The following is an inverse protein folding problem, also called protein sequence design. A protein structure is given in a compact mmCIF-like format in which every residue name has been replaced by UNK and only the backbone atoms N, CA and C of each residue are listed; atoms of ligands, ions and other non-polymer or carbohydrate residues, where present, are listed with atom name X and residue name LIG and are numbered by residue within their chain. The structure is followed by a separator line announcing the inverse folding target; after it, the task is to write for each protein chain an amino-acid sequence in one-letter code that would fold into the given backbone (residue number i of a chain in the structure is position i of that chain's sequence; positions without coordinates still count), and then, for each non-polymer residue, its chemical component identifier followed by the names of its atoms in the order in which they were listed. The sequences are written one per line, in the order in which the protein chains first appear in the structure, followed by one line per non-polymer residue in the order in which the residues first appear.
data_IF_901099674439
#
_entry.id   IF_901099674439
#
_cell.length_a   1.000
_cell.length_b   1.000
_cell.length_c   1.000
_cell.angle_alpha   90.00
_cell.angle_beta   90.00
_cell.angle_gamma   90.00
#
_symmetry.space_group_name_H-M   'P 1'
#
loop_
_entity.id
_entity.type
_entity.pdbx_description
1 polymer ?
#
# COMPACT_ATOMS: atom_id res chain seq x y z
N UNK A 1 -6.34 -27.47 10.14
CA UNK A 1 -6.96 -25.85 11.61
C UNK A 1 -5.96 -25.40 11.60
N UNK A 2 -5.44 -26.06 13.12
CA UNK A 2 -4.10 -25.43 13.66
C UNK A 2 -3.17 -24.56 13.06
N UNK A 3 -2.43 -24.78 11.67
CA UNK A 3 -1.51 -24.14 10.55
C UNK A 3 -2.40 -23.19 10.45
N UNK A 4 -3.12 -22.72 9.82
CA UNK A 4 -4.17 -21.93 9.63
C UNK A 4 -4.14 -20.69 10.33
N UNK A 5 -4.57 -21.04 11.79
CA UNK A 5 -5.09 -20.40 12.97
C UNK A 5 -3.30 -19.94 13.42
N UNK A 6 -2.45 -20.55 13.37
CA UNK A 6 -1.05 -20.31 13.68
C UNK A 6 -0.30 -19.31 12.71
N UNK A 7 -1.01 -19.54 11.37
CA UNK A 7 -0.46 -18.36 10.33
C UNK A 7 -1.19 -17.05 10.36
N UNK A 8 -2.73 -17.57 10.66
CA UNK A 8 -3.18 -15.75 10.93
C UNK A 8 -3.13 -15.48 12.34
N UNK A 9 -3.24 -16.39 13.77
CA UNK A 9 -2.12 -15.57 14.64
C UNK A 9 -0.88 -15.12 14.46
N UNK A 10 0.25 -15.60 13.77
CA UNK A 10 1.63 -15.10 13.34
C UNK A 10 1.42 -13.79 12.52
N UNK A 11 0.34 -13.62 11.60
CA UNK A 11 -0.42 -12.83 11.03
C UNK A 11 -0.73 -11.47 11.81
N UNK A 12 -1.50 -11.49 12.27
CA UNK A 12 -2.23 -10.93 13.66
C UNK A 12 -1.01 -10.06 14.56
N UNK A 13 -0.46 -11.01 15.28
CA UNK A 13 0.86 -10.74 15.91
C UNK A 13 2.58 -10.07 15.01
N UNK A 14 1.78 -10.28 13.83
CA UNK A 14 2.87 -9.37 13.51
C UNK A 14 2.69 -8.34 13.00
N UNK A 15 0.83 -8.28 12.64
CA UNK A 15 0.20 -7.10 12.68
C UNK A 15 0.49 -6.02 13.54
N UNK A 16 0.41 -6.62 14.96
CA UNK A 16 0.47 -5.97 16.16
C UNK A 16 2.01 -5.41 16.37
N UNK A 17 2.81 -5.59 15.83
CA UNK A 17 4.52 -5.18 15.93
C UNK A 17 4.28 -4.25 14.23
N UNK A 18 2.94 -3.31 14.03
CA UNK A 18 3.35 -2.09 13.07
C UNK A 18 2.47 -1.27 13.88
N UNK A 19 3.29 -1.13 14.73
CA UNK A 19 2.89 0.75 15.11
C UNK A 19 4.11 1.26 14.20
N UNK A 20 2.76 2.56 13.01
CA UNK A 20 4.04 3.22 12.53
C UNK A 20 4.23 3.90 13.54
N UNK A 21 5.53 5.00 13.80
CA UNK A 21 6.00 5.28 15.37
C UNK A 21 6.83 6.74 14.60
N UNK A 22 6.36 7.75 15.38
CA UNK A 22 6.93 9.17 15.22
C UNK A 22 7.03 9.80 13.83
N UNK A 23 6.12 10.97 13.84
CA UNK A 23 6.25 12.00 12.93
C UNK A 23 7.32 13.12 13.83
N UNK A 24 8.22 12.84 13.63
CA UNK A 24 9.01 14.16 13.54
C UNK A 24 8.15 15.56 13.03
N UNK A 25 8.13 16.61 14.07
CA UNK A 25 7.06 17.74 13.51
C UNK A 25 7.91 17.99 12.33
N UNK A 26 7.57 17.55 10.77
CA UNK A 26 7.98 17.86 9.71
C UNK A 26 7.75 19.36 9.58
N UNK A 27 8.83 19.87 9.04
CA UNK A 27 8.88 21.52 8.26
C UNK A 27 7.40 21.41 7.50
N UNK A 28 6.25 21.95 7.95
CA UNK A 28 5.41 21.99 6.89
C UNK A 28 5.55 23.65 6.14
N UNK A 29 5.46 22.59 4.69
CA UNK A 29 5.81 24.53 3.60
C UNK A 29 5.06 24.64 3.26
N UNK A 30 4.49 25.78 3.18
CA UNK A 30 3.49 26.78 2.43
C UNK A 30 3.35 26.92 1.23
N UNK A 31 3.87 26.28 0.29
CA UNK A 31 4.53 26.74 -1.30
C UNK A 31 5.53 25.60 -1.73
N UNK A 32 5.31 25.04 -2.85
CA UNK A 32 6.38 24.67 -3.74
C UNK A 32 7.49 25.40 -3.76
N UNK A 33 7.71 26.94 -3.98
CA UNK A 33 8.39 28.15 -3.63
C UNK A 33 9.14 27.96 -2.50
N UNK A 34 8.76 27.24 -1.30
CA UNK A 34 9.00 27.58 0.07
C UNK A 34 10.35 25.93 0.22
N UNK A 35 9.73 25.07 -0.52
CA UNK A 35 10.81 23.96 -0.66
C UNK A 35 11.63 24.26 -1.27
N UNK A 36 11.52 24.65 -2.64
CA UNK A 36 12.62 25.03 -3.56
C UNK A 36 13.89 26.34 -3.04
N UNK A 37 13.06 27.33 -2.04
CA UNK A 37 13.93 28.61 -1.17
C UNK A 37 14.92 27.38 -0.63
N UNK A 38 14.68 26.18 0.15
CA UNK A 38 15.79 25.71 0.68
C UNK A 38 16.31 25.02 -0.21
N UNK A 39 15.97 24.26 -1.19
CA UNK A 39 16.88 23.98 -1.72
C UNK A 39 17.91 24.44 -2.94
N UNK A 40 17.87 26.03 -3.05
CA UNK A 40 18.75 27.14 -3.14
C UNK A 40 19.75 27.29 -2.28
N UNK A 41 19.73 27.50 -1.20
CA UNK A 41 20.55 27.10 0.10
C UNK A 41 21.76 26.17 -0.26
N UNK A 42 21.07 24.47 -0.34
CA UNK A 42 21.71 23.16 -0.15
C UNK A 42 22.91 23.32 -1.73
N UNK A 43 21.91 23.80 -2.62
CA UNK A 43 22.97 23.32 -4.36
C UNK A 43 23.88 24.84 -4.34
N UNK A 44 23.55 26.02 -3.88
CA UNK A 44 24.73 26.76 -3.61
C UNK A 44 25.60 26.10 -2.87
N UNK A 45 25.25 26.30 -1.66
CA UNK A 45 26.31 25.26 -0.53
C UNK A 45 27.26 24.08 -1.37
N UNK A 46 26.69 23.29 -2.35
CA UNK A 46 27.02 22.21 -2.75
C UNK A 46 28.30 22.78 -3.21
N UNK A 47 28.00 23.88 -4.49
CA UNK A 47 29.17 24.37 -5.13
C UNK A 47 29.98 25.55 -4.30
N UNK A 48 29.70 25.43 -3.39
CA UNK A 48 31.05 26.69 -2.36
C UNK A 48 32.00 25.25 -1.78
N UNK A 49 31.13 24.18 -1.40
CA UNK A 49 31.93 22.84 -1.09
C UNK A 49 33.06 22.63 -1.87
N UNK A 50 32.36 22.28 -3.14
CA UNK A 50 33.14 21.78 -4.55
C UNK A 50 34.25 22.56 -4.92
N UNK A 51 33.97 23.98 -4.45
CA UNK A 51 34.69 25.19 -4.91
C UNK A 51 36.28 24.78 -3.70
N UNK A 52 35.75 24.50 -2.69
CA UNK A 52 36.89 24.54 -1.80
C UNK A 52 37.27 23.13 -1.74
N UNK A 53 37.37 22.26 -3.48
CA UNK A 53 38.09 21.05 -3.70
C UNK A 53 37.45 19.93 -2.83
N UNK A 54 36.01 19.97 -2.05
CA UNK A 54 35.76 19.04 -1.25
C UNK A 54 34.71 18.53 -1.93
N UNK A 55 34.88 17.73 -2.99
CA UNK A 55 33.94 16.87 -3.83
C UNK A 55 33.28 15.63 -3.35
N UNK A 56 33.61 14.93 -2.26
CA UNK A 56 32.64 14.21 -1.07
C UNK A 56 31.58 14.47 -1.06
N UNK A 57 31.90 16.14 0.40
CA UNK A 57 30.78 16.89 0.81
C UNK A 57 30.13 17.20 -0.08
N UNK A 58 30.31 18.07 -1.21
CA UNK A 58 29.66 18.21 -2.61
C UNK A 58 28.58 17.96 -3.10
N UNK A 59 28.81 16.30 -3.66
CA UNK A 59 27.85 15.33 -3.64
C UNK A 59 26.54 15.03 -2.45
N UNK A 60 27.30 14.62 -1.72
CA UNK A 60 26.26 14.70 -0.33
C UNK A 60 25.31 15.67 -0.24
N UNK A 61 25.59 16.74 -0.16
CA UNK A 61 24.81 17.90 -0.59
C UNK A 61 23.75 17.85 -1.68
N UNK A 62 24.33 17.93 -3.33
CA UNK A 62 23.23 17.64 -3.93
C UNK A 62 22.58 16.26 -3.71
N UNK A 63 22.57 15.33 -3.32
CA UNK A 63 22.01 14.15 -2.62
C UNK A 63 20.97 14.40 -1.67
N UNK A 64 21.60 15.42 -0.91
CA UNK A 64 20.62 16.15 -0.13
C UNK A 64 19.25 16.61 -0.50
N UNK A 65 19.77 17.66 -1.46
CA UNK A 65 18.55 18.68 -2.62
C UNK A 65 18.07 17.30 -3.13
N UNK A 66 18.28 16.35 -3.83
CA UNK A 66 17.81 15.20 -4.34
C UNK A 66 16.62 14.70 -3.41
N UNK A 67 17.40 13.86 -2.73
CA UNK A 67 16.67 12.85 -1.70
C UNK A 67 15.48 13.42 -0.52
N UNK A 68 16.57 14.32 0.12
CA UNK A 68 16.26 14.74 1.31
C UNK A 68 14.83 16.01 0.99
N UNK A 69 14.61 16.75 0.00
CA UNK A 69 14.03 17.71 -0.73
C UNK A 69 13.14 17.44 -1.50
N UNK A 70 13.62 17.13 -3.13
CA UNK A 70 13.18 16.95 -4.15
C UNK A 70 12.23 16.31 -4.36
N UNK A 71 12.43 14.96 -3.99
CA UNK A 71 11.41 13.47 -4.04
C UNK A 71 10.93 13.52 -2.36
N UNK A 72 11.33 13.63 -1.21
CA UNK A 72 10.87 13.75 0.31
C UNK A 72 9.54 14.55 0.13
N UNK A 73 9.57 15.56 -0.54
CA UNK A 73 8.39 16.38 -0.10
C UNK A 73 7.41 16.39 -1.35
N UNK A 74 7.76 15.69 -2.56
CA UNK A 74 6.62 15.03 -3.44
C UNK A 74 6.97 16.35 -4.14
N UNK A 75 7.98 17.09 -4.68
CA UNK A 75 8.11 16.95 -5.72
C UNK A 75 8.36 16.77 -7.08
N UNK A 76 9.14 16.31 -6.94
CA UNK A 76 9.26 14.99 -8.37
C UNK A 76 7.74 14.74 -8.69
N UNK A 77 6.87 14.16 -8.09
CA UNK A 77 5.47 13.46 -8.27
C UNK A 77 4.99 14.44 -8.80
N UNK A 78 4.80 15.43 -8.08
CA UNK A 78 3.86 16.68 -8.63
C UNK A 78 4.39 17.23 -9.73
N UNK A 79 5.59 17.56 -10.43
CA UNK A 79 6.49 17.87 -11.52
C UNK A 79 5.59 16.53 -12.77
N UNK A 80 6.10 15.18 -12.12
CA UNK A 80 5.65 14.15 -13.25
C UNK A 80 4.11 14.29 -13.71
N UNK A 81 3.39 14.55 -12.99
CA UNK A 81 1.85 14.33 -12.81
C UNK A 81 1.33 15.61 -13.51
N UNK A 82 1.81 16.79 -12.94
CA UNK A 82 0.79 18.44 -13.54
C UNK A 82 1.55 19.47 -14.38
N UNK A 83 3.31 18.59 -15.02
CA UNK A 83 3.92 19.50 -15.77
C UNK A 83 3.79 18.48 -16.98
N UNK A 84 5.11 17.03 -16.97
CA UNK A 84 5.13 16.29 -17.44
C UNK A 84 5.72 15.28 -17.41
N UNK A 85 5.31 13.90 -17.33
CA UNK A 85 6.67 12.98 -17.08
C UNK A 85 8.06 12.73 -17.44
N UNK A 86 8.22 13.47 -18.37
CA UNK A 86 9.41 14.57 -19.29
C UNK A 86 10.37 14.81 -18.31
N UNK A 87 9.24 16.52 -18.27
CA UNK A 87 10.15 17.41 -17.46
C UNK A 87 10.60 17.01 -15.87
N UNK A 88 10.00 15.55 -15.19
CA UNK A 88 10.60 15.16 -14.27
C UNK A 88 11.65 14.47 -14.23
N UNK A 89 11.71 13.66 -15.39
CA UNK A 89 13.14 12.71 -16.02
C UNK A 89 14.28 13.75 -16.60
N UNK A 90 13.82 14.85 -17.40
CA UNK A 90 14.94 16.11 -17.49
C UNK A 90 15.42 16.50 -15.86
N UNK A 91 14.90 17.09 -15.10
CA UNK A 91 15.20 17.14 -13.91
C UNK A 91 16.24 16.05 -12.91
N UNK A 92 15.58 14.63 -12.82
CA UNK A 92 16.15 14.10 -12.60
C UNK A 92 17.79 13.74 -12.90
N UNK A 93 17.81 13.55 -14.37
CA UNK A 93 19.19 13.91 -15.41
C UNK A 93 19.96 14.57 -14.92
N UNK A 94 19.45 16.25 -14.51
CA UNK A 94 20.36 17.24 -14.33
C UNK A 94 21.11 17.26 -13.11
N UNK A 95 20.32 16.45 -12.22
CA UNK A 95 20.56 16.24 -10.46
C UNK A 95 21.89 14.85 -10.71
N UNK A 96 21.48 14.36 -11.66
CA UNK A 96 23.07 13.05 -12.39
C UNK A 96 24.14 13.88 -12.64
N UNK A 97 23.62 14.88 -13.40
CA UNK A 97 24.80 15.22 -14.48
C UNK A 97 25.49 16.06 -13.40
N UNK A 98 24.85 16.58 -12.58
CA UNK A 98 25.89 17.57 -11.75
C UNK A 98 27.04 16.64 -11.03
N UNK A 99 26.48 15.62 -9.99
CA UNK A 99 26.98 14.64 -9.42
C UNK A 99 28.27 14.30 -10.40
N UNK A 100 28.10 14.30 -11.65
CA UNK A 100 28.97 13.37 -12.69
C UNK A 100 29.95 14.39 -12.86
N UNK A 101 29.65 15.69 -13.20
CA UNK A 101 30.66 16.45 -13.60
C UNK A 101 31.68 17.05 -12.14
N UNK A 102 31.09 16.82 -10.91
CA UNK A 102 31.87 16.78 -9.58
C UNK A 102 32.72 15.59 -9.47
N UNK A 103 32.64 14.43 -9.96
CA UNK A 103 33.41 13.55 -9.48
C UNK A 103 34.54 13.33 -10.72
N UNK A 104 34.27 13.91 -11.79
CA UNK A 104 35.07 14.12 -13.23
C UNK A 104 35.66 15.18 -12.94
N UNK A 105 36.24 15.75 -11.60
CA UNK A 105 36.72 16.78 -11.47
C UNK A 105 36.76 18.12 -12.23
N UNK A 106 35.58 18.73 -13.16
CA UNK A 106 35.14 19.38 -14.00
C UNK A 106 35.53 20.64 -13.91
N UNK A 107 36.06 21.52 -14.79
CA UNK A 107 35.98 22.68 -14.12
C UNK A 107 34.63 23.62 -12.78
N UNK A 108 35.09 24.77 -12.62
CA UNK A 108 33.83 24.70 -11.18
C UNK A 108 33.25 25.91 -12.56
N UNK A 109 33.20 26.45 -13.41
CA UNK A 109 32.53 27.26 -14.10
C UNK A 109 31.27 26.20 -14.60
N UNK A 110 31.71 25.07 -14.97
CA UNK A 110 30.72 23.87 -15.97
C UNK A 110 29.95 23.60 -14.57
N UNK A 111 30.23 23.49 -13.64
CA UNK A 111 29.79 22.94 -12.44
C UNK A 111 28.87 23.94 -11.86
N UNK A 112 28.89 25.12 -12.06
CA UNK A 112 28.05 26.27 -11.73
C UNK A 112 27.04 26.32 -12.78
N UNK A 113 27.41 26.56 -13.96
CA UNK A 113 25.88 26.07 -14.61
C UNK A 113 24.77 25.33 -14.40
N UNK A 114 25.51 24.33 -14.37
CA UNK A 114 24.67 22.83 -14.58
C UNK A 114 23.83 23.15 -12.90
N UNK A 115 24.31 23.77 -11.87
CA UNK A 115 23.51 24.25 -10.98
C UNK A 115 22.64 25.31 -11.19
N UNK A 116 23.27 26.43 -11.65
CA UNK A 116 22.04 27.04 -12.38
C UNK A 116 20.69 26.75 -13.17
N UNK A 117 21.67 25.78 -13.82
CA UNK A 117 20.27 25.16 -15.02
C UNK A 117 19.34 24.38 -13.95
N UNK A 118 19.65 23.54 -13.06
CA UNK A 118 18.61 23.09 -12.23
C UNK A 118 17.92 24.04 -11.27
N UNK A 119 18.63 24.96 -10.76
CA UNK A 119 17.96 26.13 -9.95
C UNK A 119 16.95 26.91 -10.47
N UNK A 120 16.97 26.97 -11.94
CA UNK A 120 16.26 27.82 -12.96
C UNK A 120 14.89 26.63 -13.02
N UNK A 121 15.01 25.29 -13.63
CA UNK A 121 14.47 24.22 -13.59
C UNK A 121 13.44 24.61 -12.34
N UNK A 122 13.85 24.16 -10.68
CA UNK A 122 13.03 24.12 -10.04
C UNK A 122 12.11 25.73 -9.87
N UNK A 123 12.65 26.30 -10.13
CA UNK A 123 12.08 27.38 -9.65
C UNK A 123 10.68 28.04 -10.83
N UNK A 124 11.00 27.09 -12.21
CA UNK A 124 10.08 27.34 -13.12
C UNK A 124 8.67 25.84 -12.69
N UNK A 125 9.35 24.90 -12.03
CA UNK A 125 8.26 23.71 -11.86
C UNK A 125 7.72 24.83 -10.72
N UNK A 126 8.27 24.92 -9.75
CA UNK A 126 7.37 25.54 -8.56
C UNK A 126 6.38 26.43 -8.82
N UNK A 127 6.68 27.89 -9.77
CA UNK A 127 5.98 28.54 -10.39
C UNK A 127 4.77 28.12 -11.43
N UNK A 128 4.96 27.09 -11.56
CA UNK A 128 3.94 26.44 -12.95
C UNK A 128 2.81 25.56 -11.90
N UNK A 129 3.65 24.49 -10.67
CA UNK A 129 2.68 23.88 -9.67
C UNK A 129 1.82 25.01 -8.44
N UNK A 130 2.41 25.96 -8.41
CA UNK A 130 2.02 26.89 -7.11
C UNK A 130 0.64 27.58 -7.43
N UNK A 131 -0.20 27.53 -6.88
CA UNK A 131 -1.40 27.81 -7.29
C UNK A 131 -2.55 27.00 -8.34
N UNK A 132 -1.75 25.69 -9.10
CA UNK A 132 -2.42 24.38 -9.31
C UNK A 132 -2.78 23.48 -8.00
N UNK A 133 -3.99 23.96 -7.90
CA UNK A 133 -4.82 22.98 -6.46
C UNK A 133 -4.83 21.41 -7.33
N UNK A 134 -3.95 20.52 -6.47
CA UNK A 134 -3.98 19.35 -6.81
C UNK A 134 -5.64 18.58 -6.63
N UNK A 135 -5.73 18.03 -7.70
CA UNK A 135 -6.71 17.65 -7.85
C UNK A 135 -7.00 15.89 -6.68
N UNK A 136 -7.68 16.43 -5.53
CA UNK A 136 -7.75 15.46 -4.83
C UNK A 136 -8.74 14.14 -4.84
N UNK A 137 -8.72 13.73 -6.11
CA UNK A 137 -9.88 12.83 -6.15
C UNK A 137 -8.99 11.69 -6.49
N UNK A 138 -7.80 11.32 -6.32
CA UNK A 138 -6.35 10.28 -6.47
C UNK A 138 -7.11 10.06 -5.35
N UNK A 139 -7.02 10.61 -4.10
CA UNK A 139 -6.93 10.56 -2.59
C UNK A 139 -8.62 9.75 -2.34
N UNK A 140 -9.06 10.50 -3.11
CA UNK A 140 -11.08 9.96 -2.61
C UNK A 140 -11.19 8.68 -3.16
N UNK A 141 -10.48 8.43 -4.42
CA UNK A 141 -10.50 7.01 -5.26
C UNK A 141 -10.04 5.91 -4.44
N UNK A 142 -8.45 6.30 -3.69
CA UNK A 142 -7.39 5.11 -3.08
C UNK A 142 -8.70 4.99 -1.82
N UNK A 143 -9.08 6.04 -1.41
CA UNK A 143 -10.19 5.99 0.04
C UNK A 143 -11.32 4.98 -0.06
N UNK A 144 -12.03 5.45 -1.68
CA UNK A 144 -12.79 4.95 -1.68
C UNK A 144 -12.90 3.30 -1.92
N UNK A 145 -11.41 2.86 -2.44
CA UNK A 145 -11.07 1.32 -3.39
C UNK A 145 -10.94 0.74 -1.97
N UNK A 146 -10.21 1.31 -1.42
CA UNK A 146 -9.88 0.69 0.51
C UNK A 146 -10.90 0.33 0.98
N UNK A 147 -11.96 0.62 1.50
CA UNK A 147 -13.17 0.40 2.32
C UNK A 147 -13.83 -0.20 1.84
N UNK A 148 -14.01 0.00 0.24
CA UNK A 148 -15.19 -1.14 -0.37
C UNK A 148 -14.43 -2.56 -0.47
N UNK A 149 -13.08 -2.26 -0.63
CA UNK A 149 -12.43 -3.86 -1.15
C UNK A 149 -12.67 -4.35 0.48
N UNK A 150 -11.89 -4.01 1.66
CA UNK A 150 -12.42 -4.57 2.84
C UNK A 150 -13.36 -4.91 3.70
N UNK A 151 -14.82 -4.21 3.42
CA UNK A 151 -15.68 -3.73 3.56
C UNK A 151 -16.87 -4.98 3.10
N UNK A 152 -16.31 -5.02 1.63
CA UNK A 152 -17.31 -6.33 0.48
C UNK A 152 -16.72 -7.60 0.97
N UNK A 153 -15.32 -7.80 1.45
CA UNK A 153 -14.51 -8.89 2.31
C UNK A 153 -15.26 -9.45 3.32
N UNK A 154 -15.74 -8.03 4.69
CA UNK A 154 -15.88 -8.72 5.37
C UNK A 154 -17.79 -8.94 5.15
N UNK A 155 -18.45 -7.83 4.21
CA UNK A 155 -19.28 -8.94 3.90
C UNK A 155 -19.73 -9.70 3.81
N UNK A 156 -19.11 -10.56 2.99
CA UNK A 156 -19.15 -11.69 2.01
C UNK A 156 -18.56 -13.26 2.93
N UNK A 157 -17.86 -12.56 3.85
CA UNK A 157 -17.54 -13.68 4.85
C UNK A 157 -18.95 -13.84 5.86
N UNK A 158 -19.27 -12.54 6.15
CA UNK A 158 -20.44 -12.64 7.51
C UNK A 158 -22.03 -13.20 6.56
N UNK A 159 -22.35 -12.57 4.93
CA UNK A 159 -23.02 -13.70 4.10
C UNK A 159 -22.96 -14.83 3.69
N UNK A 160 -21.89 -15.96 3.83
CA UNK A 160 -21.88 -16.80 3.77
C UNK A 160 -21.51 -17.77 5.12
N UNK A 161 -21.69 -17.40 6.36
CA UNK A 161 -21.63 -17.76 7.59
C UNK A 161 -22.89 -17.65 8.00
N UNK A 162 -23.46 -16.45 7.48
CA UNK A 162 -24.76 -16.51 7.97
C UNK A 162 -25.91 -17.49 6.53
N UNK A 163 -25.79 -17.24 5.10
CA UNK A 163 -26.63 -18.42 4.24
C UNK A 163 -26.74 -19.89 5.00
N UNK A 164 -24.96 -20.16 5.39
CA UNK A 164 -24.88 -21.45 6.26
C UNK A 164 -25.63 -21.82 6.97
N UNK A 165 -25.84 -20.72 8.21
CA UNK A 165 -26.59 -21.12 9.05
C UNK A 165 -28.22 -21.49 9.24
N UNK A 166 -28.64 -20.42 7.58
CA UNK A 166 -30.25 -20.44 7.33
C UNK A 166 -30.33 -21.29 6.75
N UNK A 167 -29.48 -22.10 5.84
CA UNK A 167 -29.56 -24.02 5.34
C UNK A 167 -29.34 -24.93 6.44
N UNK A 168 -28.83 -24.58 7.31
CA UNK A 168 -28.81 -25.92 8.67
C UNK A 168 -29.60 -25.65 9.63
N UNK A 169 -30.76 -24.41 9.21
CA UNK A 169 -31.95 -24.47 10.21
C UNK A 169 -31.37 -23.66 11.81
N UNK A 170 -30.22 -23.21 11.68
CA UNK A 170 -29.94 -22.43 12.73
C UNK A 170 -30.41 -20.61 12.67
N UNK A 171 -31.13 -20.67 12.23
CA UNK A 171 -31.83 -18.90 12.27
C UNK A 171 -31.33 -18.05 13.19
N UNK A 172 -31.58 -18.53 14.39
CA UNK A 172 -31.48 -17.39 15.59
C UNK A 172 -29.78 -17.20 16.06
N UNK A 173 -28.94 -18.49 14.96
CA UNK A 173 -27.32 -17.46 15.59
C UNK A 173 -26.75 -16.81 14.38
N UNK A 174 -27.55 -16.72 13.60
CA UNK A 174 -27.21 -15.58 12.29
C UNK A 174 -27.53 -14.02 13.18
N UNK A 175 -28.13 -13.74 14.18
CA UNK A 175 -28.04 -12.69 15.08
C UNK A 175 -26.80 -12.61 15.61
N UNK A 176 -25.99 -13.87 16.34
CA UNK A 176 -25.14 -13.92 16.98
C UNK A 176 -23.90 -13.45 15.76
N UNK A 177 -24.10 -13.81 14.80
CA UNK A 177 -22.80 -13.26 14.04
C UNK A 177 -23.13 -11.84 13.67
N UNK A 178 -24.31 -11.64 13.50
CA UNK A 178 -24.33 -9.77 13.05
C UNK A 178 -24.06 -9.38 14.63
N UNK A 179 -23.88 -9.44 15.29
CA UNK A 179 -23.58 -8.96 16.86
C UNK A 179 -22.09 -8.95 17.46
N UNK A 180 -21.66 -10.25 17.01
CA UNK A 180 -20.12 -10.14 16.61
C UNK A 180 -19.03 -9.54 15.92
N UNK A 181 -20.03 -8.93 14.37
CA UNK A 181 -19.54 -8.09 13.50
C UNK A 181 -19.70 -6.79 13.92
N UNK A 182 -20.77 -6.50 14.15
CA UNK A 182 -20.57 -4.88 15.14
C UNK A 182 -19.51 -4.66 16.21
N UNK A 183 -19.52 -5.67 17.02
CA UNK A 183 -18.87 -5.11 17.86
C UNK A 183 -17.21 -5.71 17.69
N UNK A 184 -16.89 -6.50 16.66
CA UNK A 184 -15.72 -6.13 15.48
C UNK A 184 -15.58 -4.63 14.98
N UNK A 185 -16.22 -4.41 14.35
CA UNK A 185 -15.94 -2.93 13.73
C UNK A 185 -16.09 -1.99 14.72
N UNK A 186 -16.61 -2.19 15.78
CA UNK A 186 -17.00 -1.16 17.12
C UNK A 186 -15.17 -1.33 17.74
N UNK A 187 -14.90 -2.51 18.23
CA UNK A 187 -13.58 -2.85 18.08
C UNK A 187 -12.06 -2.19 17.05
N UNK A 188 -12.34 -2.02 16.31
CA UNK A 188 -11.41 -1.75 14.75
C UNK A 188 -11.09 -0.55 15.44
N UNK A 189 -12.78 0.18 15.52
CA UNK A 189 -12.40 1.55 15.81
C UNK A 189 -11.66 2.12 17.07
N UNK A 190 -11.47 1.50 18.39
CA UNK A 190 -11.12 1.45 19.24
C UNK A 190 -9.28 1.23 19.04
N UNK A 191 -9.62 0.22 18.32
CA UNK A 191 -8.11 0.16 17.85
C UNK A 191 -7.01 0.67 16.91
N UNK A 192 -8.09 1.56 16.11
CA UNK A 192 -7.12 2.47 15.24
C UNK A 192 -7.01 3.92 15.93
N UNK A 193 -7.78 4.51 16.97
CA UNK A 193 -7.12 5.40 18.11
C UNK A 193 -6.37 4.81 19.18
N UNK A 194 -6.24 3.62 19.62
CA UNK A 194 -5.42 3.41 20.47
C UNK A 194 -4.14 3.28 19.82
N UNK A 195 -3.64 2.60 18.28
CA UNK A 195 -2.63 2.98 17.66
C UNK A 195 -2.25 3.67 17.52
N UNK A 196 -2.99 5.52 17.15
CA UNK A 196 -2.27 6.54 16.73
C UNK A 196 -1.83 7.22 18.02
N UNK A 197 -2.23 6.49 19.49
CA UNK A 197 -1.92 6.81 20.54
C UNK A 197 -0.62 6.30 21.15
N UNK A 198 -0.05 5.45 20.35
CA UNK A 198 0.75 4.10 20.70
C UNK A 198 2.48 4.70 19.56
N UNK A 199 1.89 5.38 18.54
CA UNK A 199 3.00 5.85 18.14
C UNK A 199 4.05 6.88 18.00
N UNK A 200 4.06 7.32 19.68
CA UNK A 200 5.21 8.28 19.65
C UNK A 200 6.55 7.61 20.30
N UNK A 201 7.49 6.90 19.61
CA UNK A 201 8.59 6.51 20.29
C UNK A 201 9.57 6.40 18.80
N UNK A 202 11.11 6.29 19.13
CA UNK A 202 12.16 6.44 17.93
C UNK A 202 12.23 6.26 16.23
N UNK A 203 12.44 7.18 15.91
CA UNK A 203 13.12 7.12 14.48
C UNK A 203 14.63 6.75 14.20
N UNK A 204 14.84 5.52 14.80
CA UNK A 204 16.04 5.11 14.79
C UNK A 204 16.04 3.56 14.12
N UNK A 205 16.01 3.03 13.22
CA UNK A 205 15.45 2.18 11.94
C UNK A 205 14.14 2.09 11.58
N UNK A 206 13.50 3.07 11.34
CA UNK A 206 12.18 3.01 10.77
C UNK A 206 12.23 2.63 9.18
N UNK A 207 13.22 2.98 8.93
CA UNK A 207 13.08 2.63 7.13
C UNK A 207 13.83 1.03 7.08
N UNK A 208 14.54 0.10 8.47
CA UNK A 208 14.56 -1.29 8.32
C UNK A 208 13.44 -1.84 8.94
N UNK A 209 12.44 -1.44 9.68
CA UNK A 209 11.19 -1.61 10.60
C UNK A 209 10.50 -1.61 9.00
N UNK A 210 9.91 -0.32 8.25
CA UNK A 210 9.48 -0.39 7.36
C UNK A 210 9.87 -1.68 6.18
N UNK A 211 10.58 -1.40 5.61
CA UNK A 211 11.03 -2.36 4.39
C UNK A 211 10.87 -3.56 4.68
N UNK A 212 11.33 -4.21 6.03
CA UNK A 212 10.90 -5.37 6.59
C UNK A 212 9.21 -5.75 6.63
N UNK A 213 8.62 -5.11 7.20
CA UNK A 213 7.49 -4.89 7.03
C UNK A 213 6.74 -4.90 5.98
N UNK A 214 7.12 -4.89 5.04
CA UNK A 214 6.77 -4.34 3.15
C UNK A 214 6.81 -5.79 3.01
N UNK A 215 8.37 -6.43 2.80
CA UNK A 215 8.46 -7.78 2.38
C UNK A 215 7.71 -8.66 2.91
N UNK A 216 7.40 -8.83 3.98
CA UNK A 216 6.45 -9.70 5.10
C UNK A 216 5.12 -9.53 4.66
N UNK A 217 4.02 -8.38 4.18
CA UNK A 217 3.49 -8.06 3.64
C UNK A 217 3.13 -8.20 2.30
N UNK A 218 4.24 -8.49 1.64
CA UNK A 218 4.31 -9.00 0.30
C UNK A 218 4.43 -10.67 0.21
N UNK A 219 4.83 -11.28 0.75
CA UNK A 219 4.40 -12.44 1.18
C UNK A 219 3.39 -12.99 1.52
N UNK A 220 2.77 -12.39 2.41
CA UNK A 220 1.17 -12.57 3.05
C UNK A 220 0.20 -12.31 1.80
N UNK A 221 0.13 -10.85 1.30
CA UNK A 221 -0.44 -11.11 0.28
C UNK A 221 -0.36 -11.76 -1.03
N UNK A 222 0.51 -12.54 -1.23
CA UNK A 222 0.44 -13.14 -2.22
C UNK A 222 -0.39 -14.67 -1.55
N UNK A 223 -0.17 -15.16 -0.67
CA UNK A 223 -1.05 -16.19 -0.20
C UNK A 223 -2.12 -16.09 0.05
N UNK A 224 -2.47 -14.87 0.12
CA UNK A 224 -4.10 -14.81 0.67
C UNK A 224 -4.85 -14.60 -1.08
N UNK A 225 -3.72 -13.86 -1.91
CA UNK A 225 -4.39 -13.83 -3.16
C UNK A 225 -4.34 -15.11 -3.76
N UNK A 226 -3.54 -16.45 -3.69
CA UNK A 226 -3.33 -17.29 -4.27
C UNK A 226 -4.65 -18.51 -3.55
N UNK A 227 -5.07 -18.24 -2.31
CA UNK A 227 -5.82 -18.76 -1.88
C UNK A 227 -7.63 -18.03 -2.04
N UNK A 228 -7.30 -16.89 -2.47
CA UNK A 228 -8.78 -16.65 -3.03
C UNK A 228 -9.45 -16.80 -4.24
N UNK A 229 -7.56 -16.99 -5.29
CA UNK A 229 -7.95 -17.48 -6.55
C UNK A 229 -8.40 -18.41 -6.94
N UNK A 230 -7.90 -19.81 -5.79
CA UNK A 230 -7.91 -21.21 -5.66
C UNK A 230 -9.89 -21.15 -5.30
N UNK A 231 -10.31 -20.48 -4.52
CA UNK A 231 -11.86 -20.50 -3.96
C UNK A 231 -12.59 -19.58 -5.22
N UNK A 232 -12.22 -19.05 -6.34
CA UNK A 232 -13.36 -18.72 -6.83
C UNK A 232 -14.30 -19.41 -7.73
N UNK A 233 -13.93 -20.42 -7.99
CA UNK A 233 -15.03 -21.88 -8.24
C UNK A 233 -16.27 -21.91 -6.86
N UNK A 234 -17.26 -21.67 -7.18
CA UNK A 234 -18.87 -21.67 -6.53
C UNK A 234 -18.78 -23.40 -5.76
N UNK A 235 -18.20 -24.04 -6.59
CA UNK A 235 -18.55 -25.51 -6.04
C UNK A 235 -17.21 -25.64 -4.61
N UNK A 236 -16.13 -25.24 -4.83
CA UNK A 236 -14.83 -25.19 -3.78
C UNK A 236 -15.49 -24.57 -2.89
N UNK A 237 -15.88 -23.41 -3.03
CA UNK A 237 -16.26 -22.39 -1.92
C UNK A 237 -17.57 -23.06 -0.84
N UNK A 238 -18.73 -23.75 -1.87
CA UNK A 238 -19.65 -24.69 -1.34
C UNK A 238 -19.58 -25.83 -0.26
N UNK A 239 -18.29 -26.63 -0.73
CA UNK A 239 -17.31 -27.40 -0.30
C UNK A 239 -16.56 -27.38 0.92
N UNK A 240 -16.28 -26.33 0.98
CA UNK A 240 -14.77 -25.56 2.33
C UNK A 240 -16.44 -25.18 2.87
N UNK A 241 -17.31 -24.42 2.78
CA UNK A 241 -18.16 -23.98 3.78
C UNK A 241 -18.79 -25.09 4.61
N UNK A 242 -19.27 -26.06 3.84
CA UNK A 242 -20.26 -27.44 4.76
C UNK A 242 -18.86 -28.58 5.16
N UNK A 243 -17.96 -28.14 5.32
CA UNK A 243 -16.76 -29.36 5.58
C UNK A 243 -16.41 -28.51 7.22
N UNK A 244 -16.10 -27.18 6.82
CA UNK A 244 -15.85 -26.71 8.10
C UNK A 244 -16.75 -26.13 9.32
N UNK A 245 -17.94 -25.87 8.70
CA UNK A 245 -19.52 -25.53 9.59
C UNK A 245 -20.24 -27.02 10.23
N UNK A 246 -19.97 -28.23 9.42
CA UNK A 246 -20.04 -29.21 10.24
C UNK A 246 -19.43 -29.75 11.34
N UNK A 247 -18.18 -29.27 11.45
CA UNK A 247 -17.76 -29.54 12.35
C UNK A 247 -17.77 -28.38 13.55
N UNK A 248 -17.94 -26.75 13.22
CA UNK A 248 -18.18 -26.13 14.17
C UNK A 248 -19.56 -26.42 14.78
N UNK A 249 -20.84 -26.92 13.95
CA UNK A 249 -21.75 -27.10 14.86
C UNK A 249 -21.78 -28.16 15.83
N UNK A 250 -20.91 -29.39 15.33
CA UNK A 250 -21.26 -30.44 16.23
C UNK A 250 -20.94 -30.14 18.17
N UNK A 251 -20.18 -28.84 18.02
CA UNK A 251 -19.56 -28.16 19.46
C UNK A 251 -20.55 -27.61 20.26
N UNK A 252 -21.65 -27.04 19.57
CA UNK A 252 -23.07 -26.49 19.91
C UNK A 252 -22.72 -25.20 20.86
N UNK A 253 -21.71 -24.54 20.11
CA UNK A 253 -21.04 -23.38 21.36
C UNK A 253 -21.42 -22.11 20.64
N UNK A 254 -22.59 -21.38 20.71
CA UNK A 254 -23.02 -19.82 20.61
C UNK A 254 -21.88 -18.81 20.32
N UNK A 255 -20.48 -19.02 21.26
CA UNK A 255 -19.80 -18.51 21.62
C UNK A 255 -18.85 -18.32 20.68
N UNK A 256 -18.36 -19.94 20.13
CA UNK A 256 -17.39 -20.31 19.22
C UNK A 256 -17.93 -19.76 17.81
N UNK A 257 -18.83 -20.03 17.68
CA UNK A 257 -19.40 -19.05 16.63
C UNK A 257 -19.22 -17.73 16.40
N UNK A 258 -19.40 -16.60 17.74
CA UNK A 258 -19.61 -15.29 17.46
C UNK A 258 -18.47 -14.97 17.25
N UNK A 259 -17.18 -15.96 18.33
CA UNK A 259 -16.00 -15.44 18.23
C UNK A 259 -15.06 -15.26 16.99
N UNK A 260 -15.81 -16.37 16.22
CA UNK A 260 -15.00 -16.71 14.45
C UNK A 260 -15.87 -15.85 13.78
N UNK A 261 -16.78 -15.11 14.17
CA UNK A 261 -17.31 -14.05 12.83
C UNK A 261 -16.62 -12.74 13.40
N UNK A 262 -16.88 -12.68 14.98
CA UNK A 262 -16.02 -11.15 15.15
C UNK A 262 -14.15 -11.22 14.76
N UNK A 263 -13.36 -12.17 14.76
CA UNK A 263 -12.08 -12.67 14.82
C UNK A 263 -12.17 -12.30 13.00
N UNK A 264 -13.19 -12.77 12.20
CA UNK A 264 -12.87 -12.59 10.80
C UNK A 264 -13.31 -11.09 10.46
N UNK A 265 -13.89 -10.54 11.07
CA UNK A 265 -14.69 -8.78 10.84
C UNK A 265 -13.39 -8.41 11.57
N UNK A 266 -12.80 -7.84 12.82
CA UNK A 266 -11.82 -7.75 13.07
C UNK A 266 -10.78 -7.35 12.95
N UNK A 267 -10.09 -8.65 11.93
CA UNK A 267 -9.19 -8.62 10.59
C UNK A 267 -9.39 -7.66 9.54
N UNK A 268 -10.03 -8.04 8.99
CA UNK A 268 -10.15 -7.01 7.52
C UNK A 268 -10.60 -5.35 8.18
N UNK A 269 -11.19 -5.75 9.14
CA UNK A 269 -11.11 -4.11 9.99
C UNK A 269 -9.60 -3.21 10.71
N UNK A 270 -8.75 -4.27 10.89
CA UNK A 270 -7.45 -3.67 11.60
C UNK A 270 -6.66 -4.03 9.94
N UNK A 271 -6.65 -4.76 8.75
CA UNK A 271 -6.36 -4.43 7.29
C UNK A 271 -6.94 -2.90 6.73
N UNK A 272 -8.25 -2.53 6.69
CA UNK A 272 -8.90 -1.40 6.67
C UNK A 272 -7.68 -0.23 7.21
N UNK A 273 -7.46 -0.11 8.51
CA UNK A 273 -7.04 0.79 9.66
C UNK A 273 -5.02 1.00 8.94
N UNK A 274 -4.61 -0.03 8.74
CA UNK A 274 -3.42 0.09 8.22
C UNK A 274 -3.11 0.66 6.65
N UNK A 275 -4.26 0.15 6.05
CA UNK A 275 -4.32 0.57 4.39
C UNK A 275 -4.72 2.43 4.62
N UNK A 276 -5.79 2.60 5.18
CA UNK A 276 -5.87 4.34 5.71
C UNK A 276 -4.68 4.67 6.41
N UNK A 277 -4.22 4.22 7.89
CA UNK A 277 -2.96 5.09 8.36
C UNK A 277 -1.52 5.68 6.82
N UNK A 278 -1.60 4.20 5.98
CA UNK A 278 -0.46 4.62 4.92
C UNK A 278 -0.93 5.77 4.15
N UNK A 279 -2.07 5.75 3.49
CA UNK A 279 -3.07 6.57 2.75
C UNK A 279 -2.99 8.17 3.55
N UNK A 280 -2.95 8.02 4.70
CA UNK A 280 -3.35 9.76 5.71
C UNK A 280 -1.86 10.31 5.43
N UNK A 281 -0.53 9.49 5.34
CA UNK A 281 0.72 10.14 5.43
C UNK A 281 0.85 10.67 3.93
N UNK A 282 0.28 10.29 2.59
CA UNK A 282 0.47 10.90 1.34
C UNK A 282 -1.14 11.94 1.13
N UNK A 283 -1.95 12.17 1.77
CA UNK A 283 -2.78 12.42 1.62
C UNK A 283 -2.49 13.73 1.97
N UNK A 284 -1.87 14.66 2.42
CA UNK A 284 -1.56 16.12 3.02
C UNK A 284 -2.99 17.19 3.16
N UNK A 285 -3.14 17.26 2.18
CA UNK A 285 -3.77 18.65 1.93
C UNK A 285 -5.71 18.04 1.52
N UNK A 286 -5.23 17.03 1.40
CA UNK A 286 -6.42 16.50 0.60
C UNK A 286 -7.68 15.70 1.90
N UNK A 287 -7.33 15.86 3.45
CA UNK A 287 -8.02 15.14 4.00
C UNK A 287 -9.48 14.87 4.16
N UNK A 288 -9.85 15.77 3.76
CA UNK A 288 -11.54 15.92 2.79
C UNK A 288 -11.90 14.77 1.62
N UNK A 289 -11.08 15.08 1.22
CA UNK A 289 -11.21 13.80 -0.02
C UNK A 289 -11.27 11.85 0.72
N UNK A 290 -10.52 12.21 1.66
CA UNK A 290 -10.47 10.34 2.64
C UNK A 290 -11.61 10.70 3.12
N UNK A 291 -12.45 11.38 4.06
CA UNK A 291 -13.40 11.18 4.35
C UNK A 291 -14.66 10.96 3.47
N UNK A 292 -14.73 11.94 2.37
CA UNK A 292 -15.55 11.67 0.97
C UNK A 292 -15.49 10.21 0.48
N UNK A 293 -14.11 9.53 0.58
CA UNK A 293 -14.09 8.31 -0.42
C UNK A 293 -14.63 7.60 0.94
N UNK A 294 -14.01 7.19 2.04
CA UNK A 294 -15.03 7.16 3.41
C UNK A 294 -16.53 6.69 3.36
N UNK A 295 -17.18 7.93 3.29
CA UNK A 295 -18.58 7.89 3.18
C UNK A 295 -19.34 7.29 2.45
N UNK A 296 -18.40 7.50 1.14
CA UNK A 296 -19.20 6.85 -0.17
C UNK A 296 -19.20 5.37 -0.63
N UNK A 297 -18.16 5.13 0.03
CA UNK A 297 -17.34 3.52 0.39
C UNK A 297 -18.68 2.86 1.23
N UNK A 298 -18.37 3.39 2.03
CA UNK A 298 -19.41 2.84 3.30
C UNK A 298 -21.23 2.99 2.63
N UNK A 299 -21.37 3.84 2.19
CA UNK A 299 -22.81 3.63 1.65
C UNK A 299 -23.11 2.70 0.86
N UNK A 300 -22.07 2.67 -0.64
CA UNK A 300 -22.60 1.74 -1.63
C UNK A 300 -22.03 0.40 -0.81
N UNK A 301 -21.40 -0.12 -0.36
CA UNK A 301 -21.36 -1.25 0.81
C UNK A 301 -22.46 -1.54 1.88
N UNK A 302 -22.99 -0.51 2.61
CA UNK A 302 -24.43 -0.88 3.19
C UNK A 302 -25.28 -1.02 2.12
N UNK A 303 -25.80 -0.49 1.05
CA UNK A 303 -26.54 -0.73 -0.35
C UNK A 303 -26.11 -2.02 -0.77
N UNK A 304 -24.90 -2.64 -0.92
CA UNK A 304 -24.60 -3.72 -1.65
C UNK A 304 -24.93 -5.10 -0.41
N UNK A 305 -25.05 -4.43 1.00
CA UNK A 305 -24.92 -5.35 2.21
C UNK A 305 -26.78 -5.88 2.29
N UNK A 306 -27.82 -4.85 2.00
CA UNK A 306 -28.95 -4.80 1.65
C UNK A 306 -29.77 -5.38 0.89
N UNK A 307 -28.74 -5.60 -0.64
CA UNK A 307 -28.97 -6.12 -1.44
C UNK A 307 -29.09 -7.57 -1.64
N UNK A 308 -27.73 -7.82 -0.98
CA UNK A 308 -27.48 -9.12 -0.61
C UNK A 308 -28.78 -9.90 0.65
N UNK A 309 -28.93 -9.24 1.01
CA UNK A 309 -29.81 -9.68 2.34
C UNK A 309 -31.05 -9.45 1.97
N UNK A 310 -32.07 -8.81 1.21
CA UNK A 310 -32.92 -8.77 1.11
C UNK A 310 -33.22 -9.29 -0.82
N UNK A 311 -32.73 -9.08 -1.37
CA UNK A 311 -32.87 -9.41 -2.78
C UNK A 311 -32.55 -10.96 -2.96
N UNK A 312 -32.76 -11.10 -4.30
CA UNK A 312 -32.22 -12.67 -4.90
C UNK A 312 -31.57 -12.73 -5.80
N UNK A 313 -30.69 -11.89 -5.65
CA UNK A 313 -29.09 -11.47 -6.79
C UNK A 313 -28.36 -12.23 -5.96
N UNK A 314 -27.67 -13.45 -6.37
CA UNK A 314 -26.47 -14.08 -6.30
C UNK A 314 -25.28 -12.80 -6.34
N UNK A 315 -24.71 -12.94 -5.67
CA UNK A 315 -23.49 -11.85 -6.01
C UNK A 315 -22.48 -12.69 -6.89
N UNK A 316 -21.96 -12.33 -8.05
CA UNK A 316 -20.94 -12.97 -9.09
C UNK A 316 -19.92 -13.09 -8.21
N UNK A 317 -19.57 -14.23 -7.28
CA UNK A 317 -18.58 -14.75 -6.57
C UNK A 317 -17.34 -14.77 -7.14
N UNK A 318 -17.25 -15.31 -8.35
CA UNK A 318 -15.97 -15.78 -9.32
C UNK A 318 -15.09 -14.38 -9.71
N UNK A 319 -15.83 -13.11 -10.35
CA UNK A 319 -15.14 -12.19 -10.75
C UNK A 319 -14.86 -11.17 -9.45
N UNK A 320 -15.79 -11.35 -8.61
CA UNK A 320 -15.29 -10.66 -7.18
C UNK A 320 -13.75 -11.19 -6.86
N UNK A 321 -13.88 -12.15 -6.58
CA UNK A 321 -12.55 -13.37 -6.33
C UNK A 321 -11.60 -12.94 -7.01
N UNK A 322 -12.09 -12.81 -8.73
CA UNK A 322 -10.76 -12.93 -9.57
C UNK A 322 -10.36 -11.35 -9.18
N UNK A 323 -11.07 -10.24 -8.99
CA UNK A 323 -10.81 -8.96 -9.27
C UNK A 323 -9.57 -8.78 -8.40
N UNK A 324 -10.38 -9.02 -7.17
CA UNK A 324 -9.53 -8.59 -5.23
C UNK A 324 -8.34 -9.22 -5.54
N UNK A 325 -8.63 -11.15 -5.84
CA UNK A 325 -6.86 -11.47 -6.08
C UNK A 325 -6.00 -10.88 -6.93
N UNK A 326 -6.62 -10.40 -7.99
CA UNK A 326 -5.45 -9.68 -9.01
C UNK A 326 -5.06 -8.40 -8.18
N UNK A 327 -5.60 -7.68 -7.53
CA UNK A 327 -5.12 -6.53 -7.35
C UNK A 327 -4.45 -6.86 -6.02
N UNK A 328 -4.58 -7.76 -5.18
CA UNK A 328 -3.66 -8.09 -4.12
C UNK A 328 -2.30 -8.72 -4.75
N UNK A 329 -2.37 -9.30 -5.62
CA UNK A 329 -0.88 -9.44 -6.37
C UNK A 329 -0.75 -7.96 -6.95
N UNK A 330 -1.16 -7.41 -7.42
CA UNK A 330 -0.47 -6.18 -7.61
C UNK A 330 0.28 -5.23 -6.45
N UNK A 331 -0.59 -5.12 -5.60
CA UNK A 331 0.00 -4.78 -4.11
C UNK A 331 0.89 -5.30 -4.10
N UNK A 332 1.54 -6.59 -3.94
CA UNK A 332 2.23 -7.67 -3.62
C UNK A 332 3.18 -7.27 -4.22
N UNK A 333 3.68 -7.05 -5.86
CA UNK A 333 4.40 -6.45 -6.55
C UNK A 333 4.90 -5.49 -5.83
N UNK A 334 3.99 -4.48 -5.66
CA UNK A 334 4.49 -3.18 -5.22
C UNK A 334 5.34 -3.13 -3.83
N UNK A 335 4.54 -3.63 -2.93
CA UNK A 335 5.54 -3.58 -1.56
C UNK A 335 6.63 -4.67 -1.82
N UNK A 336 6.94 -5.45 -3.21
CA UNK A 336 8.36 -5.93 -3.21
C UNK A 336 9.21 -4.83 -3.25
N UNK A 337 9.04 -4.54 -4.59
CA UNK A 337 9.83 -3.24 -4.64
C UNK A 337 9.90 -1.60 -3.67
N UNK A 338 9.02 -1.44 -2.92
CA UNK A 338 8.91 -0.63 -1.95
C UNK A 338 9.89 -1.43 -0.41
N UNK A 339 9.47 -2.34 -0.55
CA UNK A 339 10.38 -3.09 0.50
C UNK A 339 11.82 -2.95 0.66
N UNK A 340 12.44 -3.12 -0.48
CA UNK A 340 13.74 -3.34 -0.98
C UNK A 340 13.97 -1.90 -0.93
N UNK A 341 13.47 -0.98 -1.48
CA UNK A 341 13.43 0.99 -1.80
C UNK A 341 14.11 1.00 -0.07
N UNK A 342 13.07 0.72 0.66
CA UNK A 342 13.28 0.74 2.17
C UNK A 342 14.82 0.61 3.05
N UNK A 343 14.83 -0.61 2.60
CA UNK A 343 16.36 -1.53 2.74
C UNK A 343 17.58 -0.76 2.33
N UNK A 344 17.01 -0.19 1.34
CA UNK A 344 18.52 0.97 0.46
C UNK A 344 18.87 2.13 1.24
N UNK A 345 17.56 3.04 1.47
CA UNK A 345 17.36 4.14 1.74
C UNK A 345 17.88 3.40 3.93
N UNK A 346 17.93 2.39 4.22
CA UNK A 346 18.44 2.02 5.53
C UNK A 346 19.89 1.58 5.55
N UNK A 347 20.63 1.64 4.09
CA UNK A 347 21.73 1.58 4.20
C UNK A 347 22.44 -0.30 3.89
N UNK A 348 21.22 -0.98 4.20
CA UNK A 348 21.31 -2.42 4.11
C UNK A 348 21.21 -3.05 3.07
N UNK A 349 20.86 -2.59 1.73
CA UNK A 349 20.65 -3.17 0.27
C UNK A 349 21.63 -2.61 -0.75
N UNK A 350 22.55 -2.45 -1.76
CA UNK A 350 23.28 -2.13 -2.56
C UNK A 350 21.93 -0.80 -2.98
N UNK A 351 22.51 -0.11 -3.51
CA UNK A 351 22.00 0.69 -4.50
C UNK A 351 22.43 0.57 -6.12
N UNK A 352 22.23 -0.61 -7.37
CA UNK A 352 22.58 -0.28 -8.91
C UNK A 352 21.88 0.53 -9.53
N UNK A 353 21.54 1.74 -10.14
CA UNK A 353 20.85 2.29 -11.19
C UNK A 353 20.65 1.66 -12.06
N UNK A 354 19.62 1.60 -13.00
CA UNK A 354 18.92 1.29 -14.28
C UNK A 354 18.45 2.43 -14.81
N UNK A 355 19.32 2.67 -16.49
CA UNK A 355 18.64 4.00 -16.84
C UNK A 355 16.89 4.01 -17.60
N UNK A 356 16.59 2.76 -17.90
CA UNK A 356 15.59 2.30 -18.41
C UNK A 356 14.43 2.39 -18.07
N UNK A 357 14.49 2.02 -16.98
CA UNK A 357 13.28 2.26 -16.00
C UNK A 357 13.07 3.48 -15.32
N UNK A 358 11.22 4.10 -15.19
CA UNK A 358 11.43 5.20 -14.38
C UNK A 358 10.38 5.23 -12.94
N UNK A 359 10.67 5.98 -12.27
CA UNK A 359 9.88 5.67 -10.54
C UNK A 359 8.35 5.55 -11.05
N UNK A 360 7.90 4.64 -10.68
CA UNK A 360 6.57 4.53 -10.57
C UNK A 360 5.65 4.29 -8.84
N UNK A 361 5.93 5.51 -8.02
CA UNK A 361 6.07 4.62 -6.64
C UNK A 361 4.35 4.47 -6.10
N UNK A 362 3.45 4.69 -7.02
CA UNK A 362 1.75 3.55 -6.46
C UNK A 362 2.25 2.05 -6.53
N UNK A 363 3.23 1.95 -8.30
CA UNK A 363 3.69 0.81 -8.33
C UNK A 363 4.93 -0.01 -7.84
N UNK A 364 5.19 0.52 -6.47
CA UNK A 364 6.69 0.25 -5.94
C UNK A 364 7.85 0.12 -6.59
N UNK A 365 7.93 1.23 -8.12
CA UNK A 365 8.81 0.45 -9.40
C UNK A 365 9.77 1.36 -9.13
N UNK A 366 11.25 1.39 -8.97
CA UNK A 366 11.93 1.80 -8.64
C UNK A 366 12.95 1.88 -9.60
N UNK A 367 14.27 3.01 -10.05
CA UNK A 367 15.06 2.72 -11.25
C UNK A 367 16.17 1.95 -10.54
N UNK A 368 16.04 0.42 -9.89
CA UNK A 368 16.95 -0.26 -9.38
C UNK A 368 17.26 -1.85 -9.66
N UNK A 369 18.38 -1.98 -9.60
CA UNK A 369 18.15 -3.65 -9.94
C UNK A 369 17.67 -4.33 -8.80
N UNK A 370 17.91 -4.57 -7.45
CA UNK A 370 17.37 -4.77 -6.69
C UNK A 370 15.91 -4.76 -6.90
N UNK A 371 15.41 -3.60 -6.39
CA UNK A 371 13.95 -3.60 -6.69
C UNK A 371 13.23 -4.25 -7.61
N UNK A 372 13.79 -4.28 -8.87
CA UNK A 372 12.74 -4.75 -10.07
C UNK A 372 13.32 -6.44 -9.91
N UNK A 373 14.44 -7.35 -9.54
CA UNK A 373 14.33 -8.27 -9.70
C UNK A 373 13.08 -9.02 -9.11
N UNK A 374 13.12 -9.08 -7.57
CA UNK A 374 11.97 -9.64 -6.95
C UNK A 374 10.47 -9.13 -7.29
N UNK A 375 10.48 -8.04 -7.71
CA UNK A 375 8.47 -7.59 -8.51
C UNK A 375 8.64 -8.28 -9.86
N UNK A 376 9.67 -8.57 -10.85
CA UNK A 376 9.82 -9.75 -12.48
C UNK A 376 9.22 -10.79 -11.81
N UNK A 377 9.99 -11.11 -11.09
CA UNK A 377 9.88 -12.77 -10.66
C UNK A 377 8.80 -12.86 -9.94
N UNK A 378 7.67 -12.14 -9.04
CA UNK A 378 6.76 -12.17 -8.56
C UNK A 378 5.52 -12.30 -9.68
N UNK A 379 5.79 -11.33 -10.76
CA UNK A 379 5.30 -11.25 -11.96
C UNK A 379 5.07 -12.48 -12.77
N UNK A 380 6.10 -13.14 -12.81
CA UNK A 380 6.39 -14.43 -13.39
C UNK A 380 5.69 -15.15 -12.53
N UNK A 381 5.65 -15.83 -11.44
CA UNK A 381 5.01 -16.54 -10.37
C UNK A 381 3.26 -16.42 -10.41
N UNK A 382 3.12 -15.09 -10.50
CA UNK A 382 1.58 -14.59 -10.14
C UNK A 382 1.48 -14.77 -12.16
N UNK A 383 1.56 -15.21 -13.02
CA UNK A 383 1.50 -15.29 -14.13
C UNK A 383 1.47 -16.74 -14.49
N UNK A 384 2.30 -17.29 -13.86
CA UNK A 384 2.29 -18.98 -13.90
C UNK A 384 0.92 -19.49 -13.54
N UNK A 385 0.78 -18.77 -12.01
CA UNK A 385 -0.03 -18.94 -10.82
C UNK A 385 -1.43 -19.01 -11.25
N UNK A 386 -1.95 -18.20 -12.20
CA UNK A 386 -3.20 -17.76 -12.66
C UNK A 386 -3.43 -18.43 -14.18
N UNK A 387 -2.14 -18.63 -14.79
CA UNK A 387 -2.78 -19.50 -16.44
C UNK A 387 -2.85 -20.89 -15.53
N UNK A 388 -2.05 -21.37 -14.83
CA UNK A 388 -2.17 -22.43 -14.11
C UNK A 388 -4.00 -23.04 -13.54
N UNK A 389 -3.96 -22.27 -12.81
CA UNK A 389 -5.58 -21.75 -12.52
C UNK A 389 -7.16 -21.85 -13.58
N UNK A 390 -6.22 -21.43 -14.80
CA UNK A 390 -6.82 -21.18 -15.56
C UNK A 390 -7.20 -22.47 -16.96
N UNK A 391 -6.00 -23.07 -16.48
CA UNK A 391 -6.22 -24.19 -17.58
C UNK A 391 -6.09 -25.46 -16.47
N UNK A 392 -5.99 -25.34 -15.41
CA UNK A 392 -6.22 -26.74 -14.15
C UNK A 392 -7.73 -27.72 -15.03
N UNK A 393 -7.28 -28.99 -15.56
CA UNK A 393 -9.08 -29.40 -15.97
C UNK A 393 -9.65 -29.23 -14.52
N UNK A 394 -11.20 -29.04 -14.91
CA UNK A 394 -12.00 -29.09 -14.31
C UNK A 394 -12.47 -30.62 -14.12
N UNK A 395 -12.13 -31.51 -12.78
CA UNK A 395 -12.65 -32.32 -12.38
C UNK A 395 -13.42 -32.76 -12.43
N UNK A 396 -14.60 -33.03 -13.72
CA UNK A 396 -15.55 -33.61 -13.83
C UNK A 396 -15.62 -34.63 -12.98
N UNK A 397 -16.51 -35.35 -12.08
CA UNK A 397 -16.95 -36.05 -11.45
C UNK A 397 -16.84 -37.30 -12.75
N UNK A 398 -16.40 -38.54 -11.73
CA UNK A 398 -16.91 -39.87 -12.39
C UNK A 398 -18.05 -40.27 -11.15
N UNK A 399 -19.46 -40.34 -11.69
CA UNK A 399 -20.37 -41.22 -11.02
C UNK A 399 -19.91 -42.40 -11.11
N UNK A 400 -19.98 -43.14 -10.10
CA UNK A 400 -20.71 -44.32 -10.03
C UNK A 400 -20.53 -44.81 -8.63
#
# INVERSE_FOLDING_TARGET
MKRFITLALLLIASLMAFAPSSYAVEKKYESWNAIISEMDVILNDAYDIYFMKDVERAKARVNNAYFGFYEKHGVERAVMSYISGKRGTDTEYQFAKIKRLMSDGAPNKAVRVEIDTILKMLHEDANELDGKKESGWGVFFASFIIIFREGLEAILVIAAISAYLVRSGNMPMVKVVYMSSLAAVFASVLAAIALRSAITISGANQEIIEGSAMLLATVVLFFISNWMFSKAEAEAWKSYVQGKVQTAISSGSRFALGFAAFLAVFREGAETILFYQAMLVDAQDHMDKVWYGLAVGTIVLAVIFMVIRFGSMKLPIKPFFIGTSILMYVMAIAFAGGGVKELQEADIISVTPVDFVHSVEILGIYPTLETLIPQVIMVFIVAFAVIYYIFKPSHKNYKS
#
